data_IF_307815719814
#
_entry.id   IF_307815719814
#
_cell.length_a   1.000
_cell.length_b   1.000
_cell.length_c   1.000
_cell.angle_alpha   90.00
_cell.angle_beta   90.00
_cell.angle_gamma   90.00
#
_symmetry.space_group_name_H-M   'P 1'
#
loop_
_entity.id
_entity.type
_entity.pdbx_description
1 polymer ?
#
# COMPACT_ATOMS: atom_id res chain seq x y z
N UNK A 1 -11.34 -3.80 -21.81
CA UNK A 1 -11.43 -4.84 -20.77
C UNK A 1 -11.65 -4.67 -19.19
N UNK A 2 -12.43 -4.45 -18.57
CA UNK A 2 -11.84 -3.91 -17.22
C UNK A 2 -11.41 -5.21 -16.59
N UNK A 3 -10.19 -5.06 -16.18
CA UNK A 3 -9.53 -6.09 -14.86
C UNK A 3 -10.62 -5.98 -13.93
N UNK A 4 -11.63 -7.59 -13.45
CA UNK A 4 -12.06 -7.54 -12.62
C UNK A 4 -11.08 -8.41 -11.40
N UNK A 5 -10.82 -7.81 -10.67
CA UNK A 5 -10.37 -7.49 -9.36
C UNK A 5 -10.98 -8.95 -8.53
N UNK A 6 -10.84 -9.54 -8.17
CA UNK A 6 -11.52 -10.51 -7.47
C UNK A 6 -10.43 -11.34 -6.61
N UNK A 7 -11.56 -12.41 -5.56
CA UNK A 7 -11.11 -13.28 -4.69
C UNK A 7 -9.88 -13.93 -5.97
N UNK A 8 -9.64 -14.42 -6.90
CA UNK A 8 -8.84 -15.23 -7.70
C UNK A 8 -7.63 -14.74 -7.66
N UNK A 9 -7.79 -13.86 -8.05
CA UNK A 9 -6.44 -12.37 -8.43
C UNK A 9 -5.65 -11.92 -7.04
N UNK A 10 -6.50 -12.02 -5.92
CA UNK A 10 -5.68 -12.55 -4.73
C UNK A 10 -4.86 -14.09 -4.43
N UNK A 11 -5.63 -15.01 -4.57
CA UNK A 11 -5.47 -16.09 -4.73
C UNK A 11 -4.06 -16.00 -4.89
N UNK A 12 -4.13 -16.01 -6.91
CA UNK A 12 -2.71 -16.10 -7.52
C UNK A 12 -1.82 -15.48 -7.14
N UNK A 13 -1.80 -14.16 -6.21
CA UNK A 13 -0.59 -13.11 -5.84
C UNK A 13 -0.11 -14.14 -4.45
N UNK A 14 -0.95 -14.80 -3.81
CA UNK A 14 -0.80 -15.58 -3.04
C UNK A 14 0.14 -16.99 -3.07
N UNK A 15 -0.09 -17.06 -3.90
CA UNK A 15 0.47 -18.68 -4.53
C UNK A 15 1.79 -18.17 -5.14
N UNK A 16 2.19 -17.02 -5.89
CA UNK A 16 3.20 -16.26 -6.62
C UNK A 16 4.15 -16.13 -5.50
N UNK A 17 3.88 -15.12 -4.48
CA UNK A 17 4.58 -14.23 -3.54
C UNK A 17 4.71 -15.45 -2.42
N UNK A 18 4.45 -16.35 -2.29
CA UNK A 18 4.40 -17.55 -1.53
C UNK A 18 4.19 -16.68 0.19
N UNK A 19 3.02 -15.47 0.23
CA UNK A 19 2.16 -14.59 1.78
C UNK A 19 1.13 -14.59 1.31
N UNK A 20 1.02 -14.30 2.51
CA UNK A 20 -0.37 -13.43 2.85
C UNK A 20 -0.47 -12.23 3.24
N UNK A 21 0.52 -11.86 3.14
CA UNK A 21 0.90 -10.27 3.92
C UNK A 21 -0.11 -9.36 3.11
N UNK A 22 -0.84 -8.40 3.95
CA UNK A 22 -1.68 -7.22 3.52
C UNK A 22 -0.97 -6.06 3.75
N UNK A 23 -0.77 -4.93 3.51
CA UNK A 23 0.37 -3.99 4.28
C UNK A 23 -0.82 -3.11 4.42
N UNK A 24 -1.26 -2.17 5.17
CA UNK A 24 -1.86 -1.16 5.89
C UNK A 24 -1.45 0.07 5.35
N UNK A 25 -2.16 1.01 4.87
CA UNK A 25 -1.86 2.00 4.26
C UNK A 25 -2.49 3.49 4.94
N UNK A 26 -2.24 3.36 6.15
CA UNK A 26 -2.46 3.85 7.43
C UNK A 26 -1.80 5.30 7.73
N UNK A 27 -1.55 6.08 6.98
CA UNK A 27 -0.45 7.45 7.04
C UNK A 27 -0.89 8.73 8.06
N UNK A 28 -0.12 8.53 9.21
CA UNK A 28 -0.79 10.04 10.12
C UNK A 28 0.62 11.11 9.46
N UNK A 29 0.26 12.27 9.34
CA UNK A 29 0.82 13.61 9.33
C UNK A 29 1.36 13.65 10.76
N UNK A 30 1.44 13.57 11.92
CA UNK A 30 1.59 13.51 13.28
C UNK A 30 2.94 12.73 13.99
N UNK A 31 3.42 11.51 12.86
CA UNK A 31 4.07 10.49 13.10
C UNK A 31 4.94 10.31 12.01
N UNK A 32 4.68 11.40 11.04
CA UNK A 32 5.16 11.25 9.94
C UNK A 32 7.12 11.72 9.92
N UNK A 33 8.17 11.35 9.11
CA UNK A 33 9.60 11.35 8.98
C UNK A 33 9.35 12.92 8.26
N UNK A 34 10.00 14.20 9.18
CA UNK A 34 10.16 15.48 8.83
C UNK A 34 10.10 15.34 7.14
N UNK A 35 11.24 14.66 6.72
CA UNK A 35 11.61 14.55 4.61
C UNK A 35 10.27 14.30 4.20
N UNK A 36 9.62 13.84 4.86
CA UNK A 36 8.18 13.52 3.80
C UNK A 36 6.82 15.14 3.92
N UNK A 37 7.05 15.27 4.89
CA UNK A 37 6.28 16.31 5.56
C UNK A 37 7.33 18.05 4.35
N UNK A 38 8.09 18.55 3.94
CA UNK A 38 9.00 19.15 2.79
C UNK A 38 8.55 18.48 1.55
N UNK A 39 7.90 17.15 0.80
CA UNK A 39 7.39 16.94 -0.44
C UNK A 39 6.02 17.76 -0.54
N UNK A 40 5.50 18.00 -2.20
CA UNK A 40 4.85 18.37 -2.56
C UNK A 40 3.64 17.93 -2.05
N UNK A 41 3.21 16.60 -1.77
CA UNK A 41 2.41 15.65 -1.34
C UNK A 41 2.98 14.48 -0.49
N UNK A 42 2.86 15.44 0.67
CA UNK A 42 3.49 13.79 1.67
C UNK A 42 2.42 12.94 2.48
N UNK A 43 0.95 13.01 2.00
CA UNK A 43 0.88 11.91 1.82
C UNK A 43 0.58 11.04 1.03
N UNK A 44 0.50 11.02 -0.49
CA UNK A 44 0.68 10.56 -1.55
C UNK A 44 2.12 10.08 -1.39
N UNK A 45 3.20 10.60 -1.59
CA UNK A 45 4.50 10.56 -1.48
C UNK A 45 4.95 9.52 -0.60
N UNK A 46 4.49 9.50 0.74
CA UNK A 46 4.27 8.64 1.45
C UNK A 46 4.00 6.78 1.34
N UNK A 47 2.62 7.01 0.58
CA UNK A 47 2.33 5.87 0.73
C UNK A 47 2.41 5.23 -0.56
N UNK A 48 2.60 5.78 -1.59
CA UNK A 48 3.43 5.65 -2.94
C UNK A 48 5.16 4.90 -3.05
N UNK A 49 5.80 5.49 -1.70
CA UNK A 49 6.98 4.80 -1.44
C UNK A 49 6.95 3.40 -0.24
N UNK A 50 5.46 3.56 0.22
CA UNK A 50 5.20 2.20 1.20
C UNK A 50 5.02 1.08 -0.21
N UNK A 51 4.32 1.45 -0.82
CA UNK A 51 3.48 0.42 -2.20
C UNK A 51 5.32 0.14 -2.87
N UNK A 52 5.53 1.39 -3.39
CA UNK A 52 7.09 0.61 -3.96
C UNK A 52 7.94 -0.63 -3.37
N UNK A 53 8.35 0.01 -1.98
CA UNK A 53 9.09 -0.64 -1.32
C UNK A 53 8.33 -2.21 -0.48
N UNK A 54 7.08 -2.38 -0.80
CA UNK A 54 6.67 -3.22 -0.18
C UNK A 54 5.83 -4.40 -1.08
N UNK A 55 5.65 -3.82 -2.48
CA UNK A 55 5.34 -4.78 -4.07
C UNK A 55 5.73 -5.90 -4.23
N UNK A 56 6.67 -6.45 -3.45
CA UNK A 56 7.22 -7.42 -3.97
C UNK A 56 7.10 -9.11 -3.12
N UNK A 57 6.29 -8.74 -1.46
CA UNK A 57 5.96 -8.98 -0.84
C UNK A 57 4.16 -8.85 -0.65
N UNK A 58 3.73 -7.47 -0.77
CA UNK A 58 2.40 -7.38 -0.15
C UNK A 58 1.38 -8.30 -1.34
N UNK A 59 0.13 -9.34 -0.93
CA UNK A 59 -0.78 -9.31 -1.83
C UNK A 59 -2.06 -8.54 -1.89
N UNK A 60 -2.09 -7.40 -0.84
CA UNK A 60 -2.72 -6.26 -1.02
C UNK A 60 -2.16 -5.43 -0.75
N UNK A 61 -2.77 -4.33 -0.88
CA UNK A 61 -3.10 -3.41 0.41
C UNK A 61 -4.18 -3.08 1.28
N UNK A 62 -4.53 -2.63 2.32
CA UNK A 62 -5.40 -1.90 2.58
C UNK A 62 -6.13 -0.38 3.15
N UNK A 63 -6.01 0.26 2.61
CA UNK A 63 -6.75 1.68 2.60
C UNK A 63 -7.18 1.84 4.26
N UNK A 64 -6.81 2.91 5.31
CA UNK A 64 -7.72 3.09 5.83
C UNK A 64 -8.25 4.55 5.74
N UNK A 65 -9.42 4.74 5.63
CA UNK A 65 -10.23 6.06 4.94
C UNK A 65 -9.94 7.11 6.06
N UNK A 66 -9.17 6.44 6.96
CA UNK A 66 -9.58 7.48 8.39
C UNK A 66 -8.65 8.37 8.70
N UNK A 67 -7.68 8.08 7.87
CA UNK A 67 -6.24 8.89 7.64
C UNK A 67 -6.28 9.85 6.38
N UNK A 68 -7.42 9.34 5.46
CA UNK A 68 -7.23 10.68 4.19
C UNK A 68 -8.79 11.70 4.60
#
# INVERSE_FOLDING_TARGET
MRKIFDANSIYEQIRLKKTFLCVGLDPDLNKMDPRYLKRKFPLFDFCRDIIHWTSDQAVAYKINVAFF
#
